data_IF_366216855423
#
_entry.id   IF_366216855423
#
_cell.length_a   1.000
_cell.length_b   1.000
_cell.length_c   1.000
_cell.angle_alpha   90.00
_cell.angle_beta   90.00
_cell.angle_gamma   90.00
#
_symmetry.space_group_name_H-M   'P 1'
#
loop_
_entity.id
_entity.type
_entity.pdbx_description
1 polymer ?
#
# COMPACT_ATOMS: atom_id res chain seq x y z
N UNK A 1 4.98 22.48 -8.52
CA UNK A 1 4.60 21.36 -7.65
C UNK A 1 3.00 21.02 -8.47
N UNK A 2 2.75 19.49 -7.98
CA UNK A 2 1.55 19.06 -8.75
C UNK A 2 0.42 20.04 -7.28
N UNK A 3 -0.57 20.25 -7.66
CA UNK A 3 -1.82 20.37 -6.42
C UNK A 3 -2.25 19.02 -6.04
N UNK A 4 -3.01 19.10 -4.50
CA UNK A 4 -3.62 17.94 -4.12
C UNK A 4 -4.26 16.78 -4.81
N UNK A 5 -5.00 17.61 -5.84
CA UNK A 5 -6.15 17.12 -6.55
C UNK A 5 -5.34 15.82 -7.65
N UNK A 6 -4.08 16.88 -8.08
CA UNK A 6 -3.23 15.79 -9.03
C UNK A 6 -2.31 14.72 -8.12
N UNK A 7 -2.10 14.87 -7.15
CA UNK A 7 -1.62 14.09 -6.47
C UNK A 7 -2.30 12.73 -5.73
N UNK A 8 -4.02 13.05 -5.51
CA UNK A 8 -4.69 11.93 -4.94
C UNK A 8 -5.41 11.27 -6.51
N UNK A 9 -5.19 12.18 -7.28
CA UNK A 9 -5.48 11.18 -8.97
C UNK A 9 -4.48 10.11 -9.07
N UNK A 10 -3.16 10.34 -8.79
CA UNK A 10 -2.50 9.92 -9.17
C UNK A 10 -2.50 8.34 -7.97
N UNK A 11 -2.59 9.20 -6.93
CA UNK A 11 -2.19 8.02 -5.69
C UNK A 11 -3.35 6.71 -6.14
N UNK A 12 -4.57 7.51 -6.66
CA UNK A 12 -5.96 5.99 -6.81
C UNK A 12 -5.54 5.93 -8.15
N UNK A 13 -5.19 5.97 -9.23
CA UNK A 13 -5.07 5.68 -10.49
C UNK A 13 -3.76 4.10 -10.60
N UNK A 14 -2.66 4.32 -9.49
CA UNK A 14 -2.03 3.35 -9.03
C UNK A 14 -2.54 2.37 -8.31
N UNK A 15 -3.62 2.25 -7.90
CA UNK A 15 -4.25 1.76 -6.82
C UNK A 15 -5.47 0.65 -7.90
N UNK A 16 -6.10 1.29 -8.69
CA UNK A 16 -6.81 1.25 -9.57
C UNK A 16 -6.12 -0.09 -10.48
N UNK A 17 -4.94 -0.31 -11.04
CA UNK A 17 -4.60 -1.21 -11.40
C UNK A 17 -3.97 -2.23 -11.17
N UNK A 18 -4.33 -2.17 -10.02
CA UNK A 18 -3.90 -3.57 -8.88
C UNK A 18 -5.20 -4.92 -8.88
N UNK A 19 -4.91 -5.20 -9.45
CA UNK A 19 -5.89 -6.49 -9.67
C UNK A 19 -5.24 -7.82 -9.04
N UNK A 20 -6.58 -8.90 -9.03
CA UNK A 20 -6.08 -10.44 -8.14
C UNK A 20 -5.94 -10.44 -6.59
N UNK A 21 -6.22 -9.60 -6.19
CA UNK A 21 -6.13 -9.07 -4.55
C UNK A 21 -6.53 -10.39 -3.44
N UNK A 22 -5.73 -10.53 -2.59
CA UNK A 22 -5.82 -11.27 -1.93
C UNK A 22 -5.15 -11.23 -0.70
N UNK A 23 -6.05 -11.54 0.34
CA UNK A 23 -5.89 -11.10 1.95
C UNK A 23 -6.12 -12.62 2.54
N UNK A 24 -5.66 -13.17 2.94
CA UNK A 24 -5.74 -13.96 4.52
C UNK A 24 -4.93 -13.98 5.65
N UNK A 25 -5.92 -13.44 6.55
CA UNK A 25 -5.47 -13.21 8.07
C UNK A 25 -5.53 -15.08 8.86
N UNK A 26 -4.54 -15.21 9.46
CA UNK A 26 -4.97 -17.20 9.90
C UNK A 26 -5.57 -17.75 9.52
N UNK A 27 -5.70 -18.22 8.45
CA UNK A 27 -6.38 -19.36 8.12
C UNK A 27 -7.80 -18.40 7.34
N UNK A 28 -8.16 -17.43 7.67
CA UNK A 28 -9.46 -16.81 7.17
C UNK A 28 -8.94 -15.45 5.73
N UNK A 29 -9.83 -15.88 4.70
CA UNK A 29 -9.85 -14.95 3.54
C UNK A 29 -10.16 -13.59 3.75
N UNK A 30 -10.69 -12.61 4.03
CA UNK A 30 -10.98 -10.88 3.72
C UNK A 30 -11.24 -11.11 2.55
N UNK A 31 -12.67 -11.08 2.83
CA UNK A 31 -13.98 -10.51 1.68
C UNK A 31 -14.08 -9.28 2.14
N UNK A 32 -14.72 -8.44 0.78
CA UNK A 32 -14.88 -7.16 0.27
C UNK A 32 -14.02 -6.06 0.55
N UNK A 33 -12.39 -6.02 0.03
CA UNK A 33 -11.34 -5.60 0.46
C UNK A 33 -12.08 -3.90 -0.56
N UNK A 34 -12.59 -3.58 -0.60
CA UNK A 34 -13.16 -2.04 -1.39
C UNK A 34 -13.58 -1.71 0.46
N UNK A 35 -14.13 -2.18 1.03
CA UNK A 35 -14.45 -2.02 2.29
C UNK A 35 -12.89 -1.36 3.25
N UNK A 36 -11.75 -1.61 3.05
CA UNK A 36 -10.64 -1.44 3.35
C UNK A 36 -10.00 0.01 2.54
N UNK A 37 -10.37 0.05 1.35
CA UNK A 37 -9.75 1.27 0.68
C UNK A 37 -9.41 2.82 1.43
N UNK A 38 -8.86 2.96 1.68
CA UNK A 38 -8.21 4.42 1.72
C UNK A 38 -7.29 5.24 1.44
N UNK A 39 -8.11 6.40 1.01
CA UNK A 39 -7.02 7.59 0.72
C UNK A 39 -6.64 8.54 2.43
N UNK A 40 -5.11 8.45 1.94
CA UNK A 40 -4.59 9.23 3.28
C UNK A 40 -5.02 11.16 2.90
N UNK A 41 -5.08 11.89 3.98
CA UNK A 41 -4.97 12.99 4.01
C UNK A 41 -3.72 13.88 2.94
N UNK A 42 -3.04 14.74 3.03
CA UNK A 42 -2.05 15.14 2.44
C UNK A 42 -1.10 15.38 3.34
N UNK A 43 0.20 14.62 3.37
CA UNK A 43 1.23 14.73 3.85
C UNK A 43 2.63 15.26 3.50
N UNK A 44 3.70 15.50 4.53
CA UNK A 44 4.89 16.18 3.68
C UNK A 44 5.54 14.84 4.29
N UNK A 45 6.52 14.50 2.99
CA UNK A 45 7.72 13.52 2.88
C UNK A 45 8.69 14.15 2.51
N UNK A 46 10.23 13.97 3.27
CA UNK A 46 11.24 14.29 3.30
C UNK A 46 12.34 13.42 2.21
N UNK A 47 12.76 14.01 0.92
CA UNK A 47 13.96 13.15 0.19
C UNK A 47 15.02 13.22 0.76
N UNK A 48 15.83 12.45 0.66
CA UNK A 48 17.15 12.47 1.11
C UNK A 48 17.96 12.83 -0.10
N UNK A 49 19.44 13.04 0.06
CA UNK A 49 20.01 13.34 -1.15
C UNK A 49 20.19 11.98 -1.95
N UNK A 50 20.33 11.69 -3.28
CA UNK A 50 20.39 10.59 -4.13
C UNK A 50 19.61 9.05 -3.31
N UNK A 51 18.69 9.45 -3.60
CA UNK A 51 17.48 8.85 -3.39
C UNK A 51 17.08 7.88 -4.22
N UNK A 52 16.81 7.06 -3.73
CA UNK A 52 16.21 5.65 -5.21
C UNK A 52 15.35 6.12 -6.54
N UNK A 53 14.65 7.32 -6.10
CA UNK A 53 13.69 7.84 -7.32
C UNK A 53 14.58 8.45 -8.10
N UNK A 54 15.32 8.96 -8.01
CA UNK A 54 15.97 9.84 -9.09
C UNK A 54 15.72 11.19 -8.39
N UNK A 55 14.77 12.04 -7.80
CA UNK A 55 14.59 13.33 -7.42
C UNK A 55 14.99 14.18 -6.44
N UNK A 56 14.57 15.15 -6.52
CA UNK A 56 15.13 16.27 -6.61
C UNK A 56 14.82 15.95 -4.76
N UNK A 57 15.67 15.99 -3.77
CA UNK A 57 15.88 16.09 -2.01
C UNK A 57 15.30 17.68 -1.79
N UNK A 58 15.08 17.08 -0.53
CA UNK A 58 13.94 18.27 0.28
C UNK A 58 12.35 17.91 0.83
N UNK A 59 11.73 18.53 1.16
CA UNK A 59 10.66 18.27 1.91
C UNK A 59 9.54 18.28 0.05
N UNK A 60 8.49 17.63 0.18
CA UNK A 60 6.93 18.02 -0.66
C UNK A 60 6.01 17.35 -0.09
N UNK A 61 5.30 17.36 -0.76
CA UNK A 61 3.66 16.59 -0.41
C UNK A 61 3.78 15.07 -1.39
N UNK A 62 2.80 14.40 -0.45
CA UNK A 62 2.35 13.28 -0.94
C UNK A 62 1.12 12.79 -0.60
N UNK A 63 0.14 12.07 -1.27
CA UNK A 63 -0.97 11.42 -0.63
C UNK A 63 -0.74 9.40 -0.87
N UNK A 64 -1.50 8.87 -0.44
CA UNK A 64 -1.03 7.36 -0.46
C UNK A 64 -2.53 6.98 -0.35
N UNK A 65 -2.52 6.17 -1.76
CA UNK A 65 -4.06 5.60 -1.38
C UNK A 65 -3.95 3.55 -1.69
N UNK A 66 -4.78 2.99 -0.84
CA UNK A 66 -4.38 1.68 -0.76
C UNK A 66 -5.31 0.72 0.22
N UNK A 67 -5.74 -0.30 0.53
CA UNK A 67 -6.02 -1.36 1.05
C UNK A 67 -5.29 -1.44 2.52
N UNK A 68 -5.85 -1.00 3.42
CA UNK A 68 -5.62 -1.01 5.18
C UNK A 68 -5.77 -1.45 5.79
N UNK A 69 -5.55 -2.76 6.07
CA UNK A 69 -6.08 -3.61 7.67
C UNK A 69 -5.09 -3.46 8.37
N UNK A 70 -5.55 -3.36 9.61
CA UNK A 70 -5.37 -2.65 10.90
C UNK A 70 -5.66 -4.20 11.56
N UNK A 71 -4.58 -5.04 11.90
CA UNK A 71 -5.04 -5.81 12.96
C UNK A 71 -5.37 -5.75 14.35
N UNK A 72 -5.77 -6.14 14.89
CA UNK A 72 -6.53 -5.67 16.48
C UNK A 72 -5.42 -5.56 17.70
N UNK A 73 -5.15 -4.83 18.08
CA UNK A 73 -3.82 -4.80 19.44
C UNK A 73 -4.22 -5.87 20.12
N UNK A 74 -3.64 -7.36 20.67
CA UNK A 74 -3.52 -8.07 21.89
C UNK A 74 -3.39 -7.85 23.31
N UNK A 75 -3.85 -7.79 24.27
CA UNK A 75 -3.03 -7.65 25.57
C UNK A 75 -1.91 -8.47 25.54
N UNK A 76 -1.65 -9.96 25.13
CA UNK A 76 -0.76 -10.52 25.54
C UNK A 76 0.14 -11.13 23.83
N UNK A 77 0.89 -11.53 24.18
CA UNK A 77 1.67 -11.90 23.03
C UNK A 77 0.94 -12.70 22.02
N UNK A 78 0.88 -12.57 20.40
CA UNK A 78 0.07 -13.21 19.85
C UNK A 78 0.67 -13.14 18.47
N UNK A 79 0.73 -14.08 17.93
CA UNK A 79 1.35 -14.80 16.49
C UNK A 79 0.34 -14.67 15.11
N UNK A 80 0.44 -13.69 14.51
CA UNK A 80 -0.67 -13.91 13.49
C UNK A 80 0.07 -14.60 11.85
N UNK A 81 -0.66 -14.98 11.25
CA UNK A 81 0.12 -15.43 9.94
C UNK A 81 -1.15 -14.77 9.08
N UNK A 82 -0.09 -13.71 8.28
CA UNK A 82 -0.58 -12.88 6.96
C UNK A 82 -0.15 -13.33 5.93
N UNK A 83 -0.99 -13.28 5.00
CA UNK A 83 -0.82 -13.71 3.58
C UNK A 83 -1.58 -12.69 2.73
N UNK A 84 -0.93 -12.22 1.54
CA UNK A 84 -1.39 -11.40 0.66
C UNK A 84 -0.82 -11.23 -0.40
N UNK A 85 -1.50 -10.83 -2.04
CA UNK A 85 -1.31 -11.03 -3.07
C UNK A 85 -1.78 -10.21 -3.48
N UNK A 86 -1.55 -9.38 -4.94
CA UNK A 86 -1.92 -8.81 -5.90
C UNK A 86 -1.02 -9.10 -7.62
N UNK A 87 -1.92 -8.01 -8.58
CA UNK A 87 -1.46 -8.05 -9.46
C UNK A 87 -1.06 -6.48 -9.93
N UNK A 88 -0.28 -6.07 -10.49
CA UNK A 88 0.29 -4.73 -11.13
C UNK A 88 0.34 -4.38 -12.65
N UNK A 89 -0.13 -3.85 -13.22
CA UNK A 89 0.24 -3.41 -14.66
C UNK A 89 0.56 -1.80 -14.38
N UNK A 90 1.53 -1.51 -14.71
CA UNK A 90 2.20 -0.44 -15.08
C UNK A 90 2.23 0.05 -16.78
N UNK A 91 1.08 0.47 -17.02
CA UNK A 91 0.96 0.54 -18.91
C UNK A 91 2.12 1.48 -19.32
N UNK A 92 2.72 2.05 -18.39
CA UNK A 92 3.81 3.38 -19.29
C UNK A 92 5.09 2.46 -19.62
N UNK A 93 5.33 1.46 -18.80
CA UNK A 93 6.52 0.86 -18.88
C UNK A 93 6.75 -0.73 -19.29
N UNK A 94 5.12 -1.26 -19.41
CA UNK A 94 4.88 -2.34 -19.79
C UNK A 94 4.96 -3.31 -18.47
N UNK A 95 5.27 -2.99 -17.52
CA UNK A 95 5.88 -3.77 -16.21
C UNK A 95 4.40 -4.30 -15.58
N UNK A 96 4.90 -5.57 -15.75
CA UNK A 96 3.47 -6.28 -15.05
C UNK A 96 4.34 -7.50 -13.83
N UNK A 97 4.17 -6.94 -12.86
CA UNK A 97 4.47 -7.80 -11.35
C UNK A 97 3.07 -8.62 -10.77
N UNK A 98 3.39 -9.81 -10.46
CA UNK A 98 2.48 -9.99 -9.43
C UNK A 98 3.32 -10.70 -8.27
N UNK A 99 2.70 -10.64 -7.01
CA UNK A 99 3.17 -10.90 -5.71
C UNK A 99 2.30 -11.87 -4.57
N UNK A 100 2.90 -12.66 -3.92
CA UNK A 100 2.47 -13.43 -3.06
C UNK A 100 3.45 -13.48 -1.97
N UNK A 101 2.97 -12.78 -0.57
CA UNK A 101 3.76 -12.71 0.93
C UNK A 101 3.08 -13.31 1.69
N UNK A 102 4.13 -14.26 2.43
CA UNK A 102 3.24 -14.84 3.60
C UNK A 102 4.23 -14.02 4.73
N UNK A 103 3.93 -13.17 5.72
CA UNK A 103 4.90 -12.80 7.15
C UNK A 103 3.93 -13.73 8.51
N UNK A 104 4.93 -14.04 8.97
CA UNK A 104 4.59 -14.51 10.73
C UNK A 104 5.02 -13.20 11.36
N UNK A 105 3.97 -12.70 11.91
CA UNK A 105 3.88 -11.42 12.70
C UNK A 105 3.86 -12.11 14.40
N UNK A 106 4.94 -11.40 14.70
CA UNK A 106 4.88 -11.82 16.63
C UNK A 106 4.15 -9.94 17.18
N UNK A 107 3.45 -10.05 17.68
CA UNK A 107 2.87 -8.84 18.11
C UNK A 107 3.28 -8.85 20.00
N UNK A 108 3.94 -7.90 20.63
CA UNK A 108 4.78 -8.28 21.19
C UNK A 108 3.81 -7.06 22.55
#
# INVERSE_FOLDING_TARGET
MKDEDALRSRAKDAIDRVTKKIINIDGKEIKNLQDYRVQSPLFNVVFPEENIYGVKSGITQAVSDGYWILLKPSKEPSIHVIEFGGEARCLKDGLEFATNVKYHITLV
#
